data_IF_501562472049
#
_entry.id   IF_501562472049
#
_cell.length_a   1.000
_cell.length_b   1.000
_cell.length_c   1.000
_cell.angle_alpha   90.00
_cell.angle_beta   90.00
_cell.angle_gamma   90.00
#
_symmetry.space_group_name_H-M   'P 1'
#
loop_
_entity.id
_entity.type
_entity.pdbx_description
1 polymer ?
#
# COMPACT_ATOMS: atom_id res chain seq x y z
N UNK A 1 -6.99 19.67 0.05
CA UNK A 1 -7.40 19.96 1.70
C UNK A 1 -6.27 18.91 2.61
N UNK A 2 -5.28 19.29 3.13
CA UNK A 2 -4.41 18.81 3.62
C UNK A 2 -4.92 17.55 4.98
N UNK A 3 -4.21 16.30 4.20
CA UNK A 3 -4.03 15.51 4.81
C UNK A 3 -3.16 14.97 5.99
N UNK A 4 -3.99 14.61 7.12
CA UNK A 4 -3.11 14.54 8.34
C UNK A 4 -3.47 13.33 9.09
N UNK A 5 -2.41 12.82 9.54
CA UNK A 5 -2.48 11.69 10.75
C UNK A 5 -2.72 12.10 12.09
N UNK A 6 -3.91 11.27 12.47
CA UNK A 6 -4.41 10.80 13.91
C UNK A 6 -3.16 10.28 14.55
N UNK A 7 -3.42 10.79 15.89
CA UNK A 7 -2.20 10.34 16.91
C UNK A 7 -1.71 8.74 16.87
N UNK A 8 -2.38 8.08 16.94
CA UNK A 8 -2.16 6.63 16.72
C UNK A 8 -1.64 6.48 15.18
N UNK A 9 -1.85 7.05 14.42
CA UNK A 9 -1.40 6.61 13.26
C UNK A 9 -0.21 7.41 12.73
N UNK A 10 -0.13 8.08 13.61
CA UNK A 10 1.44 9.22 13.66
C UNK A 10 2.54 8.05 14.33
N UNK A 11 2.22 7.65 15.88
CA UNK A 11 3.03 6.57 16.20
C UNK A 11 3.03 5.26 15.74
N UNK A 12 2.14 4.66 14.60
CA UNK A 12 1.96 3.58 13.79
C UNK A 12 3.50 3.71 13.18
N UNK A 13 2.94 4.71 12.22
CA UNK A 13 4.36 5.21 11.09
C UNK A 13 5.32 5.60 11.78
N UNK A 14 5.56 6.19 12.90
CA UNK A 14 6.99 6.26 13.62
C UNK A 14 7.54 4.75 13.83
N UNK A 15 6.80 4.25 14.57
CA UNK A 15 7.78 2.09 14.78
C UNK A 15 7.57 1.52 13.49
N UNK A 16 7.03 1.60 12.71
CA UNK A 16 7.05 1.05 11.32
C UNK A 16 8.22 1.92 10.13
N UNK A 17 8.79 3.24 10.36
CA UNK A 17 9.90 3.46 10.20
C UNK A 17 11.38 3.29 11.01
N UNK A 18 10.99 2.98 11.80
CA UNK A 18 12.38 2.29 12.95
C UNK A 18 12.16 0.56 12.66
N UNK A 19 11.16 -0.17 12.12
CA UNK A 19 11.18 -1.43 11.66
C UNK A 19 12.04 -1.43 10.20
N UNK A 20 11.38 -0.50 9.47
CA UNK A 20 12.16 -0.51 7.92
C UNK A 20 13.87 0.38 7.59
N UNK A 21 14.16 0.87 8.62
CA UNK A 21 15.17 1.55 8.53
C UNK A 21 16.44 0.65 9.49
N UNK A 22 15.98 -0.73 9.94
CA UNK A 22 16.34 -1.88 10.80
C UNK A 22 16.43 -3.02 9.23
N UNK A 23 15.81 -2.86 8.15
CA UNK A 23 15.30 -3.82 7.32
C UNK A 23 14.33 -5.12 7.95
N UNK A 24 14.02 -4.77 8.98
CA UNK A 24 13.30 -5.75 9.58
C UNK A 24 11.70 -5.85 8.59
N UNK A 25 11.05 -6.98 9.09
CA UNK A 25 9.76 -7.42 8.51
C UNK A 25 8.80 -6.79 9.27
N UNK A 26 7.78 -5.90 9.10
CA UNK A 26 7.23 -5.26 9.87
C UNK A 26 5.52 -5.65 9.57
N UNK A 27 4.96 -5.59 11.12
CA UNK A 27 3.52 -5.80 11.13
C UNK A 27 2.52 -4.50 11.27
N UNK A 28 1.64 -3.77 10.65
CA UNK A 28 0.61 -3.12 10.92
C UNK A 28 -0.56 -3.37 11.56
N UNK A 29 -0.97 -3.73 13.08
CA UNK A 29 -2.03 -4.07 13.06
C UNK A 29 -2.93 -2.69 13.96
N UNK A 30 -4.05 -2.63 13.06
CA UNK A 30 -5.26 -1.89 13.63
C UNK A 30 -6.44 -2.04 13.40
N UNK A 31 -7.79 -1.68 14.16
CA UNK A 31 -8.88 -2.58 14.54
C UNK A 31 -9.50 -1.93 12.87
N UNK A 32 -10.72 -2.59 12.48
CA UNK A 32 -11.58 -1.99 11.47
C UNK A 32 -11.90 -0.84 11.28
N UNK A 33 -11.67 0.09 10.39
CA UNK A 33 -12.47 1.64 10.87
C UNK A 33 -11.30 2.42 10.89
N UNK A 34 -10.13 2.05 11.54
CA UNK A 34 -9.08 2.66 12.71
C UNK A 34 -8.18 3.49 10.98
N UNK A 35 -8.72 3.31 9.22
CA UNK A 35 -7.90 3.62 8.47
C UNK A 35 -6.67 3.08 8.21
N UNK A 36 -6.39 1.54 8.46
CA UNK A 36 -5.10 0.60 8.21
C UNK A 36 -4.87 0.81 6.85
N UNK A 37 -5.47 0.71 5.33
CA UNK A 37 -5.07 1.44 4.35
C UNK A 37 -4.12 2.14 4.17
N UNK A 38 -5.19 3.50 5.08
CA UNK A 38 -4.80 4.48 4.75
C UNK A 38 -3.10 4.71 5.35
N UNK A 39 -2.92 4.44 6.69
CA UNK A 39 -2.02 4.59 7.63
C UNK A 39 -0.55 3.77 6.64
N UNK A 40 -0.66 2.56 6.23
CA UNK A 40 -0.12 1.95 5.42
C UNK A 40 0.42 2.95 3.91
N UNK A 41 -0.76 3.42 3.14
CA UNK A 41 -0.56 3.96 2.31
C UNK A 41 0.48 5.47 2.36
N UNK A 42 0.01 6.14 3.24
CA UNK A 42 1.11 6.98 4.50
C UNK A 42 2.40 6.84 4.46
N UNK A 43 2.58 5.64 4.72
CA UNK A 43 3.86 5.41 5.30
C UNK A 43 4.92 5.21 3.74
N UNK A 44 4.28 4.62 3.21
CA UNK A 44 4.71 3.90 1.77
C UNK A 44 4.48 5.57 0.69
N UNK A 45 4.08 6.22 1.00
CA UNK A 45 4.17 7.69 -0.13
C UNK A 45 4.99 8.23 -0.67
N UNK A 46 6.50 8.16 0.07
CA UNK A 46 7.46 9.04 0.00
C UNK A 46 8.74 8.24 -0.19
N UNK A 47 8.87 6.39 -0.05
CA UNK A 47 9.61 5.58 -0.08
C UNK A 47 9.95 5.73 -2.01
N UNK A 48 11.15 5.21 -2.22
CA UNK A 48 11.21 5.04 -3.82
C UNK A 48 11.55 3.82 -4.08
N UNK A 49 10.82 2.87 -2.91
CA UNK A 49 10.98 1.79 -3.69
C UNK A 49 9.97 1.25 -4.45
N UNK A 50 9.55 0.37 -5.27
CA UNK A 50 8.46 -0.28 -6.13
C UNK A 50 7.63 -1.13 -5.11
N UNK A 51 6.12 -0.65 -4.85
CA UNK A 51 5.35 -1.27 -3.99
C UNK A 51 4.63 -1.88 -4.74
N UNK A 52 4.07 -3.51 -4.28
CA UNK A 52 3.08 -4.48 -4.97
C UNK A 52 2.56 -4.49 -3.61
N UNK A 53 1.24 -3.60 -3.72
CA UNK A 53 0.11 -4.02 -3.19
C UNK A 53 -0.82 -5.24 -3.43
N UNK A 54 -1.04 -6.36 -2.02
CA UNK A 54 -1.74 -7.81 -2.30
C UNK A 54 -2.93 -7.65 -1.82
N UNK A 55 -3.67 -7.90 -2.70
CA UNK A 55 -5.08 -8.33 -1.83
C UNK A 55 -5.59 -9.82 -2.21
N UNK A 56 -6.87 -10.19 -1.78
CA UNK A 56 -7.87 -11.37 -2.45
C UNK A 56 -8.78 -10.48 -2.95
N UNK A 57 -9.50 -9.72 -2.60
CA UNK A 57 -10.71 -8.97 -3.57
C UNK A 57 -10.58 -7.74 -4.16
N UNK A 58 -11.35 -7.47 -5.24
CA UNK A 58 -10.89 -6.88 -5.99
C UNK A 58 -11.68 -5.01 -5.49
N UNK A 59 -12.51 -5.42 -4.92
CA UNK A 59 -12.63 -4.14 -4.10
C UNK A 59 -11.95 -3.68 -2.89
N UNK A 60 -11.09 -4.26 -2.20
CA UNK A 60 -10.20 -4.03 -1.65
C UNK A 60 -8.94 -3.46 -2.09
N UNK A 61 -8.50 -3.98 -3.63
CA UNK A 61 -7.79 -3.12 -4.22
C UNK A 61 -8.17 -1.86 -4.94
N UNK A 62 -9.49 -1.52 -5.13
CA UNK A 62 -10.18 0.14 -5.70
C UNK A 62 -10.18 0.57 -4.20
N UNK A 63 -10.03 -0.02 -3.06
CA UNK A 63 -10.04 0.97 -1.72
C UNK A 63 -8.29 1.63 -1.57
N UNK A 64 -7.57 0.61 -2.15
CA UNK A 64 -6.34 0.79 -2.32
C UNK A 64 -5.60 1.88 -3.31
N UNK A 65 -6.14 1.68 -4.23
CA UNK A 65 -6.03 2.57 -5.01
C UNK A 65 -6.47 4.11 -5.04
N UNK A 66 -7.89 4.59 -4.64
CA UNK A 66 -7.95 5.20 -4.12
C UNK A 66 -7.53 6.04 -2.72
N UNK A 67 -7.35 5.37 -2.12
CA UNK A 67 -6.21 5.48 -0.71
C UNK A 67 -4.70 5.95 -1.38
N UNK A 68 -4.26 5.62 -2.42
CA UNK A 68 -2.64 5.67 -2.75
C UNK A 68 -2.74 7.28 -3.35
N UNK A 69 -4.11 7.20 -4.51
CA UNK A 69 -4.40 8.60 -5.25
C UNK A 69 -4.51 9.89 -4.19
N UNK A 70 -5.27 9.54 -2.76
CA UNK A 70 -5.30 10.37 -1.98
C UNK A 70 -4.19 11.02 -1.29
N UNK A 71 -2.79 9.84 -0.91
CA UNK A 71 -1.45 10.72 -0.51
C UNK A 71 -0.82 10.45 -1.16
N UNK A 72 -1.36 11.18 -2.75
CA UNK A 72 -0.32 11.64 -4.06
C UNK A 72 0.86 10.37 -4.66
N UNK A 73 0.90 9.13 -4.32
CA UNK A 73 1.58 8.06 -4.57
C UNK A 73 0.76 7.32 -5.87
N UNK A 74 1.27 7.06 -6.95
CA UNK A 74 1.13 6.73 -8.11
C UNK A 74 2.20 7.06 -9.54
N UNK A 75 2.21 6.75 -10.75
CA UNK A 75 1.02 6.33 -11.29
C UNK A 75 0.91 4.77 -10.83
N UNK A 76 -0.40 4.07 -10.82
CA UNK A 76 -0.83 2.73 -10.48
C UNK A 76 -0.87 1.70 -11.28
N UNK A 77 -0.46 0.64 -11.35
CA UNK A 77 -0.47 -0.34 -12.13
C UNK A 77 -1.89 -1.51 -11.42
N UNK A 78 -2.38 -2.20 -12.08
CA UNK A 78 -2.80 -3.44 -11.86
C UNK A 78 -2.99 -4.95 -12.46
N UNK A 79 -2.54 -5.97 -11.59
CA UNK A 79 -2.38 -7.21 -11.75
C UNK A 79 -3.50 -7.99 -11.61
N UNK A 80 -4.40 -8.25 -11.91
CA UNK A 80 -5.61 -9.02 -11.68
C UNK A 80 -5.99 -10.42 -13.20
N UNK A 81 -6.35 -11.25 -13.15
CA UNK A 81 -6.86 -12.17 -14.01
C UNK A 81 -7.13 -11.10 -15.31
N UNK A 82 -7.52 -10.47 -15.64
CA UNK A 82 -8.32 -9.37 -16.55
C UNK A 82 -7.53 -8.17 -17.22
N UNK A 83 -6.62 -7.86 -16.17
CA UNK A 83 -5.23 -6.58 -16.06
C UNK A 83 -4.38 -7.25 -15.58
N UNK A 84 -3.26 -6.73 -16.73
CA UNK A 84 -1.97 -6.96 -16.34
C UNK A 84 -0.95 -5.74 -17.03
N UNK A 85 -0.87 -4.55 -15.85
CA UNK A 85 0.40 -3.82 -16.15
C UNK A 85 0.64 -3.70 -14.89
N UNK A 86 1.77 -3.55 -14.86
CA UNK A 86 3.04 -2.99 -13.80
C UNK A 86 2.56 -1.30 -13.79
N UNK A 87 2.46 -1.09 -12.36
CA UNK A 87 2.93 0.39 -11.98
C UNK A 87 4.09 1.18 -11.79
N UNK A 88 4.23 2.23 -12.17
CA UNK A 88 5.13 3.01 -12.10
C UNK A 88 5.85 3.38 -10.56
N UNK A 89 5.55 2.87 -9.75
CA UNK A 89 5.74 3.22 -8.30
C UNK A 89 4.89 2.07 -7.20
N UNK A 90 3.65 2.05 -8.40
CA UNK A 90 2.44 0.84 -7.23
C UNK A 90 2.11 0.22 -8.40
N UNK A 91 1.99 -1.28 -7.51
CA UNK A 91 1.32 -2.26 -8.35
C UNK A 91 0.02 -2.62 -7.47
N UNK A 92 -1.13 -2.67 -7.58
CA UNK A 92 -2.42 -3.22 -7.14
C UNK A 92 -2.32 -5.04 -7.25
N UNK A 93 -2.30 -5.96 -6.97
CA UNK A 93 -2.18 -7.12 -7.35
C UNK A 93 -3.62 -8.08 -6.52
N UNK A 94 -4.04 -8.86 -7.66
CA UNK A 94 -4.99 -9.94 -6.60
C UNK A 94 -4.09 -10.91 -6.38
N UNK A 95 -4.22 -11.80 -5.28
CA UNK A 95 -3.39 -12.69 -4.72
C UNK A 95 -3.51 -14.11 -6.08
N UNK A 96 -4.49 -14.29 -6.32
CA UNK A 96 -4.23 -15.35 -7.61
C UNK A 96 -3.81 -15.15 -8.21
N UNK A 97 -3.77 -13.98 -8.62
CA UNK A 97 -2.66 -13.86 -10.33
C UNK A 97 -1.28 -13.16 -10.05
N UNK A 98 -0.86 -13.47 -8.65
CA UNK A 98 0.23 -13.33 -8.17
C UNK A 98 1.48 -14.43 -9.04
N UNK A 99 0.77 -15.48 -9.09
CA UNK A 99 1.82 -16.64 -9.27
C UNK A 99 2.50 -16.28 -11.27
N UNK A 100 1.53 -15.34 -11.50
CA UNK A 100 2.04 -14.94 -13.17
C UNK A 100 2.91 -13.68 -12.76
N UNK A 101 3.17 -12.80 -11.69
CA UNK A 101 3.62 -11.71 -11.22
C UNK A 101 4.94 -11.65 -11.83
N UNK A 102 5.60 -10.71 -12.92
CA UNK A 102 7.03 -11.04 -13.17
C UNK A 102 7.99 -10.49 -12.32
N UNK A 103 8.90 -10.83 -12.30
CA UNK A 103 10.48 -9.96 -11.01
C UNK A 103 10.24 -9.17 -11.51
N UNK A 104 10.75 -8.18 -10.56
CA UNK A 104 10.85 -6.27 -10.26
C UNK A 104 12.88 -6.24 -10.00
#
# INVERSE_FOLDING_TARGET
>A
MTVQLRPYQQEAVKELEKSYQKGDRGLLALPTGAGKTFTAAWFLKDKPETVVWVAHLKELLYQAEETFKRVGRGPIGWWTADKKCIGDGVTLAQIQSCREFPPL
#
